data_IF_124695529852
#
_entry.id   IF_124695529852
#
_cell.length_a   1.000
_cell.length_b   1.000
_cell.length_c   1.000
_cell.angle_alpha   90.00
_cell.angle_beta   90.00
_cell.angle_gamma   90.00
#
_symmetry.space_group_name_H-M   'P 1'
#
loop_
_entity.id
_entity.type
_entity.pdbx_description
1 polymer ?
#
# COMPACT_ATOMS: atom_id res chain seq x y z
N UNK A 1 -7.77 46.86 -54.73
CA UNK A 1 -6.78 46.13 -54.01
C UNK A 1 -7.52 46.10 -52.52
N UNK A 2 -8.17 44.73 -52.23
CA UNK A 2 -8.83 44.49 -51.01
C UNK A 2 -7.85 43.08 -50.34
N UNK A 3 -6.95 43.28 -49.58
CA UNK A 3 -5.86 42.40 -48.71
C UNK A 3 -7.29 41.06 -48.29
N UNK A 4 -7.01 40.16 -48.30
CA UNK A 4 -7.53 39.26 -47.89
C UNK A 4 -6.12 38.89 -46.45
N UNK A 5 -7.02 38.87 -45.19
CA UNK A 5 -6.16 38.70 -44.17
C UNK A 5 -6.64 37.31 -43.82
N UNK A 6 -5.46 36.02 -44.16
CA UNK A 6 -6.10 34.83 -43.40
C UNK A 6 -5.56 34.81 -42.16
N UNK A 7 -6.70 34.07 -41.21
CA UNK A 7 -6.33 33.90 -40.10
C UNK A 7 -6.20 32.32 -39.48
N UNK A 8 -5.15 31.89 -39.74
CA UNK A 8 -5.23 30.88 -39.40
C UNK A 8 -5.15 30.12 -37.76
N UNK A 9 -6.07 29.59 -37.58
CA UNK A 9 -6.99 29.09 -36.16
C UNK A 9 -5.50 27.36 -36.21
N UNK A 10 -4.99 27.50 -35.19
CA UNK A 10 -4.08 26.49 -34.45
C UNK A 10 -5.29 26.12 -33.71
N UNK A 11 -5.83 24.47 -33.75
CA UNK A 11 -6.03 23.57 -33.68
C UNK A 11 -5.08 22.77 -32.43
N UNK A 12 -5.23 22.95 -31.07
CA UNK A 12 -4.78 22.49 -29.98
C UNK A 12 -5.75 21.30 -29.36
N UNK A 13 -5.25 20.18 -30.41
CA UNK A 13 -5.70 18.78 -29.62
C UNK A 13 -5.63 18.22 -28.20
N UNK A 14 -6.27 17.90 -27.58
CA UNK A 14 -5.85 17.86 -26.12
C UNK A 14 -5.32 16.78 -26.36
N UNK A 15 -4.34 15.95 -26.27
CA UNK A 15 -3.18 14.58 -25.88
C UNK A 15 -4.27 13.93 -24.80
N UNK A 16 -4.88 12.70 -25.52
CA UNK A 16 -5.19 11.70 -24.20
C UNK A 16 -3.97 11.25 -23.31
N UNK A 17 -3.70 11.94 -22.49
CA UNK A 17 -2.28 11.35 -21.21
C UNK A 17 -3.28 9.66 -20.70
N UNK A 18 -2.48 8.62 -21.99
CA UNK A 18 -2.53 7.25 -21.30
C UNK A 18 -1.72 7.17 -20.10
N UNK A 19 -2.07 7.33 -18.98
CA UNK A 19 -1.25 6.63 -17.78
C UNK A 19 -1.07 5.54 -17.78
N UNK A 20 0.35 4.93 -18.56
CA UNK A 20 0.82 3.43 -18.14
C UNK A 20 1.16 3.14 -16.96
N UNK A 21 0.15 2.30 -17.01
CA UNK A 21 0.94 1.46 -15.05
C UNK A 21 2.11 0.62 -15.31
N UNK A 22 3.10 1.71 -15.37
CA UNK A 22 4.44 1.01 -15.24
C UNK A 22 4.82 0.67 -14.20
N UNK A 23 4.69 0.36 -13.36
CA UNK A 23 4.65 -0.11 -12.00
C UNK A 23 4.34 -1.81 -11.51
N UNK A 24 4.61 -3.06 -11.85
CA UNK A 24 4.30 -4.07 -10.86
C UNK A 24 4.71 -4.29 -9.34
N UNK A 25 3.39 -4.83 -8.74
CA UNK A 25 3.12 -5.02 -7.48
C UNK A 25 3.03 -6.80 -7.63
N UNK A 26 3.88 -7.37 -6.78
CA UNK A 26 4.00 -8.57 -5.95
C UNK A 26 3.46 -8.76 -4.69
N UNK A 27 3.32 -9.26 -3.91
CA UNK A 27 2.96 -9.53 -2.65
C UNK A 27 3.21 -10.82 -1.80
N UNK A 28 3.86 -11.01 -1.30
CA UNK A 28 4.31 -12.50 -0.19
C UNK A 28 3.77 -12.30 1.03
N UNK A 29 3.73 -13.55 1.78
CA UNK A 29 3.07 -13.53 3.32
C UNK A 29 3.82 -14.48 4.21
N UNK A 30 4.22 -14.49 5.14
CA UNK A 30 4.97 -15.25 5.98
C UNK A 30 4.77 -14.99 7.29
N UNK A 31 4.90 -16.34 8.45
CA UNK A 31 4.24 -16.31 9.70
C UNK A 31 5.89 -16.46 10.37
N UNK A 32 5.92 -15.49 11.14
CA UNK A 32 6.55 -15.11 11.95
C UNK A 32 6.74 -16.10 13.70
N UNK A 33 7.97 -17.12 13.69
CA UNK A 33 7.21 -18.21 14.29
C UNK A 33 8.86 -18.34 15.73
N UNK A 34 8.91 -18.41 16.44
CA UNK A 34 9.76 -18.17 17.77
C UNK A 34 10.95 -19.82 17.47
N UNK A 35 12.03 -19.72 17.54
CA UNK A 35 12.41 -21.11 17.24
C UNK A 35 13.45 -20.90 18.35
N UNK A 36 13.67 -22.17 19.22
CA UNK A 36 14.42 -21.91 20.65
C UNK A 36 16.24 -22.71 19.61
N UNK A 37 16.52 -21.85 20.39
CA UNK A 37 18.26 -21.87 19.93
C UNK A 37 19.17 -22.93 20.60
N UNK A 38 20.22 -23.67 20.45
CA UNK A 38 20.78 -24.97 21.25
C UNK A 38 21.56 -23.65 22.67
N UNK A 39 21.81 -22.21 22.55
CA UNK A 39 22.24 -21.64 23.77
C UNK A 39 21.15 -21.02 24.48
N UNK A 40 20.02 -21.48 24.53
CA UNK A 40 18.59 -21.00 25.34
C UNK A 40 18.13 -19.73 25.03
N UNK A 41 18.28 -19.71 24.49
CA UNK A 41 17.97 -18.15 23.31
C UNK A 41 16.95 -18.47 22.35
N UNK A 42 16.29 -17.39 22.10
CA UNK A 42 15.15 -17.55 20.91
C UNK A 42 15.36 -16.44 19.80
N UNK A 43 14.90 -17.18 18.69
CA UNK A 43 14.86 -16.17 17.41
C UNK A 43 13.61 -16.15 16.86
N UNK A 44 13.34 -15.08 15.75
CA UNK A 44 12.26 -15.49 15.36
C UNK A 44 12.54 -15.58 13.66
N UNK A 45 11.85 -16.19 13.19
CA UNK A 45 12.25 -16.61 11.99
C UNK A 45 10.75 -16.27 11.09
N UNK A 46 11.12 -16.13 9.82
CA UNK A 46 10.12 -15.98 8.81
C UNK A 46 9.49 -17.63 7.83
N UNK A 47 8.83 -17.93 8.02
CA UNK A 47 8.12 -19.19 7.40
C UNK A 47 7.22 -19.09 6.37
N UNK A 48 7.09 -19.50 5.44
CA UNK A 48 5.90 -19.47 4.67
C UNK A 48 4.75 -20.71 5.37
N UNK A 49 3.49 -19.68 5.79
CA UNK A 49 2.04 -20.46 5.90
C UNK A 49 1.84 -21.33 5.12
N UNK A 50 1.67 -22.23 5.83
CA UNK A 50 1.15 -23.78 5.20
C UNK A 50 0.10 -23.43 6.09
N UNK A 51 -0.10 -23.36 7.24
CA UNK A 51 -1.59 -23.54 8.19
C UNK A 51 -1.14 -22.37 8.85
N UNK A 52 -2.69 -21.30 8.88
CA UNK A 52 -2.70 -19.96 9.92
C UNK A 52 -3.65 -20.18 10.91
N UNK A 53 -3.42 -19.58 12.51
CA UNK A 53 -4.05 -19.63 13.99
C UNK A 53 -4.10 -18.74 14.10
N UNK A 54 -5.70 -18.18 14.98
CA UNK A 54 -5.81 -17.29 15.67
C UNK A 54 -4.43 -16.73 16.46
N UNK A 55 -3.78 -15.70 16.52
CA UNK A 55 -3.42 -15.42 17.14
C UNK A 55 -1.68 -15.10 16.28
N UNK A 56 -1.88 -16.10 15.51
CA UNK A 56 -0.12 -15.86 14.38
C UNK A 56 0.02 -14.55 13.83
N UNK A 57 1.41 -14.68 14.34
CA UNK A 57 2.03 -12.92 13.07
C UNK A 57 2.68 -13.07 12.15
N UNK A 58 1.92 -12.39 11.43
CA UNK A 58 1.80 -12.18 9.79
C UNK A 58 2.99 -10.92 9.27
N UNK A 59 3.87 -11.08 8.32
CA UNK A 59 4.86 -10.52 7.70
C UNK A 59 5.00 -10.31 6.57
N UNK A 60 3.94 -9.20 5.51
CA UNK A 60 4.09 -9.29 4.19
C UNK A 60 4.60 -8.00 3.67
N UNK A 61 5.18 -8.68 2.56
CA UNK A 61 6.25 -8.01 1.85
C UNK A 61 5.74 -7.86 0.41
N UNK A 62 5.60 -6.47 0.43
CA UNK A 62 4.70 -5.79 -1.14
C UNK A 62 6.14 -5.45 -1.35
N UNK A 63 6.50 -6.41 -2.86
CA UNK A 63 7.16 -5.38 -3.69
C UNK A 63 6.81 -5.05 -4.96
N UNK A 64 7.58 -3.72 -5.19
CA UNK A 64 7.30 -3.35 -6.18
C UNK A 64 8.29 -2.60 -7.45
N UNK A 65 8.10 -2.46 -8.49
CA UNK A 65 9.16 -2.22 -9.15
C UNK A 65 8.59 -1.58 -10.81
N UNK A 66 9.40 -0.31 -11.66
CA UNK A 66 9.23 0.08 -12.45
C UNK A 66 9.44 -0.73 -13.63
N UNK A 67 8.66 -0.94 -14.24
CA UNK A 67 9.22 -2.14 -15.44
C UNK A 67 8.52 -1.45 -16.81
N UNK A 68 8.69 -0.44 -16.74
CA UNK A 68 8.20 0.23 -17.93
C UNK A 68 9.67 1.51 -18.45
N UNK A 69 9.62 2.24 -19.59
CA UNK A 69 11.05 2.99 -20.19
C UNK A 69 11.26 4.35 -19.57
N UNK A 70 10.25 4.66 -18.47
CA UNK A 70 10.05 6.09 -18.24
C UNK A 70 10.25 6.25 -16.87
N UNK A 71 10.22 7.61 -15.95
CA UNK A 71 10.62 7.22 -14.32
C UNK A 71 8.41 7.49 -14.15
N UNK A 72 8.22 6.36 -13.40
CA UNK A 72 6.99 6.79 -12.87
C UNK A 72 6.46 7.70 -11.26
N UNK A 73 5.61 8.85 -11.57
CA UNK A 73 5.53 9.74 -10.71
C UNK A 73 4.36 9.63 -10.34
N UNK A 74 4.45 10.25 -9.04
CA UNK A 74 2.66 10.81 -8.18
C UNK A 74 2.19 8.93 -7.86
N UNK A 75 3.25 8.29 -7.70
CA UNK A 75 2.58 6.80 -7.99
C UNK A 75 2.34 6.42 -5.87
N UNK A 76 1.76 5.51 -6.13
CA UNK A 76 0.85 5.08 -4.59
C UNK A 76 0.90 3.23 -4.68
N UNK A 77 1.06 2.88 -3.46
CA UNK A 77 1.09 1.54 -3.34
C UNK A 77 -0.41 1.06 -2.58
N UNK A 78 -1.37 0.67 -2.59
CA UNK A 78 -2.72 0.57 -1.58
C UNK A 78 -2.64 -1.21 -1.51
N UNK A 79 -2.65 -1.36 -0.49
CA UNK A 79 -2.62 -2.92 -0.03
C UNK A 79 -4.45 -3.30 0.73
N UNK A 80 -5.13 -4.12 0.46
CA UNK A 80 -6.60 -4.30 1.37
C UNK A 80 -5.68 -5.24 2.27
N UNK A 81 -6.33 -5.37 3.64
CA UNK A 81 -5.69 -6.23 4.55
C UNK A 81 -7.27 -7.25 4.06
N UNK A 82 -6.67 -8.72 4.62
CA UNK A 82 -7.44 -9.88 4.58
C UNK A 82 -8.91 -9.52 5.64
N UNK A 83 -9.79 -10.04 6.00
CA UNK A 83 -10.59 -9.33 6.72
C UNK A 83 -10.45 -10.25 8.39
N UNK A 84 -9.85 -11.46 8.18
CA UNK A 84 -9.63 -12.42 9.18
C UNK A 84 -8.29 -12.18 9.62
N UNK A 85 -7.85 -10.96 9.38
CA UNK A 85 -6.28 -9.70 9.77
C UNK A 85 -6.46 -8.61 10.69
N UNK A 86 -5.99 -8.69 11.72
CA UNK A 86 -5.78 -7.30 12.78
C UNK A 86 -4.66 -6.59 12.04
N UNK A 87 -4.40 -5.36 11.43
CA UNK A 87 -3.08 -4.38 11.48
C UNK A 87 -2.54 -4.65 12.33
N UNK A 88 -1.23 -4.56 12.21
CA UNK A 88 -0.03 -4.65 13.37
C UNK A 88 1.00 -3.34 13.10
N UNK A 89 0.80 -2.45 12.31
CA UNK A 89 2.17 -1.87 11.70
C UNK A 89 2.85 -1.89 10.82
N UNK A 90 3.85 -1.39 10.41
CA UNK A 90 5.00 -0.82 9.40
C UNK A 90 6.47 -0.76 9.96
N UNK A 91 6.97 -1.44 9.29
CA UNK A 91 8.25 -1.25 10.06
C UNK A 91 8.95 0.57 9.54
N UNK A 92 8.55 0.91 8.78
CA UNK A 92 8.97 2.65 8.53
C UNK A 92 8.14 3.76 9.00
N UNK A 93 6.96 3.34 9.50
CA UNK A 93 5.52 3.96 9.64
C UNK A 93 5.19 5.36 8.92
N UNK A 94 5.53 5.12 7.84
CA UNK A 94 5.33 6.06 6.34
C UNK A 94 3.67 6.03 6.30
N UNK A 95 3.04 5.21 6.52
CA UNK A 95 1.56 4.37 5.92
C UNK A 95 1.01 6.11 6.39
N UNK A 96 -0.20 5.52 5.85
CA UNK A 96 -1.59 6.16 6.14
C UNK A 96 -2.78 4.55 5.23
N UNK A 97 -3.81 4.75 6.51
CA UNK A 97 -4.68 3.56 6.75
C UNK A 97 -5.94 4.02 5.99
N UNK A 98 -7.02 3.08 6.00
CA UNK A 98 -8.16 3.20 6.07
C UNK A 98 -8.60 2.37 6.85
N UNK A 99 -9.92 2.68 7.89
CA UNK A 99 -10.84 2.05 8.27
C UNK A 99 -12.18 1.75 7.26
N UNK A 100 -12.49 2.26 6.52
CA UNK A 100 -13.92 2.39 5.95
C UNK A 100 -13.67 1.94 4.41
N UNK A 101 -13.25 0.90 4.28
CA UNK A 101 -12.79 -0.10 2.79
C UNK A 101 -12.46 1.20 1.47
N UNK A 102 -11.12 1.47 2.20
CA UNK A 102 -10.52 2.95 1.22
C UNK A 102 -10.96 4.29 0.66
N UNK A 103 -12.20 4.70 1.39
CA UNK A 103 -12.92 5.73 1.36
C UNK A 103 -11.58 7.11 1.81
N UNK A 104 -11.86 7.09 2.66
CA UNK A 104 -11.26 7.91 3.73
C UNK A 104 -9.30 7.32 3.69
N UNK A 105 -8.51 8.03 4.23
CA UNK A 105 -7.05 7.70 4.33
C UNK A 105 -6.83 9.06 5.83
N UNK A 106 -5.56 8.17 6.16
CA UNK A 106 -5.35 9.14 7.02
C UNK A 106 -4.44 8.82 8.14
N UNK A 107 -3.70 9.04 8.98
CA UNK A 107 -2.34 8.12 10.37
C UNK A 107 -3.82 7.70 10.74
N UNK A 108 -3.54 6.73 11.41
CA UNK A 108 -4.65 6.26 12.05
C UNK A 108 -4.71 6.88 13.45
N UNK A 109 -3.89 7.42 13.98
CA UNK A 109 -4.44 8.04 15.45
C UNK A 109 -5.41 9.12 14.61
N UNK A 110 -5.42 9.79 13.69
CA UNK A 110 -6.17 10.54 13.19
C UNK A 110 -7.78 10.14 13.02
N UNK A 111 -7.96 9.23 12.50
CA UNK A 111 -9.10 8.13 12.19
C UNK A 111 -10.34 7.94 13.41
N UNK A 112 -11.08 7.92 12.61
CA UNK A 112 -12.64 7.33 13.68
C UNK A 112 -13.15 6.36 12.98
N UNK A 113 -13.74 5.48 13.87
CA UNK A 113 -14.71 3.86 13.16
C UNK A 113 -15.88 4.55 13.70
N UNK A 114 -17.02 4.17 12.39
CA UNK A 114 -18.27 4.14 12.22
C UNK A 114 -19.08 2.56 12.91
N UNK A 115 -18.86 1.99 13.85
CA UNK A 115 -19.82 1.07 14.04
C UNK A 115 -20.71 0.65 13.38
N UNK A 116 -21.02 -0.81 13.07
CA UNK A 116 -22.25 -0.87 12.91
C UNK A 116 -23.74 -0.44 13.44
N UNK A 117 -23.82 -0.31 14.80
CA UNK A 117 -24.62 -0.11 15.68
C UNK A 117 -24.51 1.79 15.71
N UNK A 118 -23.75 2.24 15.03
CA UNK A 118 -24.05 3.68 14.85
C UNK A 118 -22.78 4.41 16.09
N UNK A 119 -22.04 3.86 16.59
CA UNK A 119 -21.12 3.78 17.87
C UNK A 119 -20.22 4.60 16.86
N UNK A 120 -19.70 5.51 17.28
CA UNK A 120 -18.42 6.54 16.83
C UNK A 120 -17.61 6.53 17.55
N UNK A 121 -15.81 5.62 17.66
CA UNK A 121 -15.04 5.82 18.14
C UNK A 121 -13.65 6.25 17.40
N UNK A 122 -12.34 6.53 18.34
CA UNK A 122 -11.32 6.66 17.72
C UNK A 122 -10.75 4.97 16.75
N UNK A 123 -10.26 5.36 15.65
CA UNK A 123 -10.23 4.05 14.90
C UNK A 123 -9.29 2.64 16.12
N UNK A 124 -9.31 1.38 16.15
CA UNK A 124 -7.93 0.77 15.97
C UNK A 124 -7.30 -0.09 14.91
N UNK A 125 -6.36 -0.70 15.74
CA UNK A 125 -5.72 -1.33 14.39
C UNK A 125 -6.42 -2.48 13.78
N UNK A 126 -7.25 -3.09 14.51
CA UNK A 126 -8.29 -4.02 13.97
C UNK A 126 -9.26 -3.48 13.62
N UNK A 127 -9.96 -2.46 13.42
CA UNK A 127 -10.74 -1.79 12.16
C UNK A 127 -9.69 -0.86 10.70
N UNK A 128 -8.59 -1.68 10.67
CA UNK A 128 -7.85 -1.10 9.64
C UNK A 128 -8.36 -2.19 8.16
N UNK A 129 -8.53 -1.78 7.66
CA UNK A 129 -9.22 -2.27 6.44
C UNK A 129 -7.73 -2.46 4.64
N UNK A 130 -7.54 -1.45 4.34
CA UNK A 130 -6.07 -1.01 4.12
C UNK A 130 -5.23 -0.45 4.21
N UNK A 131 -4.10 -0.48 4.11
CA UNK A 131 -2.65 0.04 4.37
C UNK A 131 -2.25 0.93 2.57
N UNK A 132 -1.57 2.07 2.69
CA UNK A 132 -1.08 3.01 1.42
C UNK A 132 0.08 3.81 1.78
N UNK A 133 0.86 3.69 0.88
CA UNK A 133 2.29 3.88 0.90
C UNK A 133 2.11 5.47 -0.05
N UNK A 134 2.58 7.13 -0.44
CA UNK A 134 2.47 7.73 -1.13
C UNK A 134 3.98 7.79 -1.79
N UNK A 135 4.70 8.12 -2.81
CA UNK A 135 5.69 8.23 -2.87
C UNK A 135 5.90 9.59 -3.73
N UNK A 136 6.81 10.30 -2.82
CA UNK A 136 6.96 11.85 -3.36
C UNK A 136 8.16 12.27 -4.21
N UNK A 137 8.76 11.27 -4.82
CA UNK A 137 9.44 10.73 -5.91
C UNK A 137 9.78 9.82 -6.71
N UNK A 138 10.03 10.48 -7.99
CA UNK A 138 10.10 9.85 -9.26
C UNK A 138 10.80 8.74 -9.27
N UNK A 139 10.30 6.95 -9.46
CA UNK A 139 10.70 5.62 -9.39
C UNK A 139 11.24 5.53 -10.94
N UNK A 140 12.39 5.86 -10.58
CA UNK A 140 13.10 5.33 -12.20
C UNK A 140 13.06 4.00 -12.73
N UNK A 141 12.82 4.26 -14.03
CA UNK A 141 12.78 2.87 -14.92
C UNK A 141 14.06 1.97 -14.61
N UNK A 142 13.22 0.74 -14.42
CA UNK A 142 13.88 -0.74 -13.66
C UNK A 142 14.10 -0.73 -12.16
N UNK A 143 13.86 0.65 -11.17
CA UNK A 143 14.05 0.77 -9.98
C UNK A 143 13.03 0.01 -9.42
N UNK A 144 13.17 -0.33 -8.30
CA UNK A 144 11.99 -0.99 -7.34
C UNK A 144 12.78 -1.02 -5.93
N UNK A 145 11.23 -1.60 -5.11
CA UNK A 145 11.41 -1.43 -3.46
C UNK A 145 10.63 -2.52 -2.75
N UNK A 146 11.05 -2.90 -1.46
CA UNK A 146 9.73 -3.39 -0.72
C UNK A 146 9.49 -2.73 0.34
N UNK A 147 7.91 -2.88 0.71
CA UNK A 147 7.47 -2.59 1.65
C UNK A 147 6.84 -3.73 2.66
N UNK A 148 7.20 -3.45 3.70
CA UNK A 148 6.15 -4.15 4.68
C UNK A 148 5.77 -3.80 5.86
N UNK A 149 4.69 -4.59 6.04
CA UNK A 149 3.49 -4.25 7.11
C UNK A 149 3.40 -5.79 7.74
N UNK A 150 2.59 -5.62 9.18
CA UNK A 150 2.25 -6.93 9.89
C UNK A 150 0.84 -6.71 10.01
N UNK A 151 0.61 -8.00 10.20
CA UNK A 151 -0.33 -8.53 10.82
C UNK A 151 -0.80 -9.52 12.02
N UNK A 152 -2.06 -9.73 12.71
CA UNK A 152 -2.50 -10.19 13.33
C UNK A 152 -3.21 -11.45 12.80
N UNK A 153 -3.33 -12.51 12.80
CA UNK A 153 -4.78 -13.50 13.00
C UNK A 153 -5.56 -13.29 14.17
N UNK A 154 -7.05 -12.70 13.39
CA UNK A 154 -7.72 -12.46 14.69
C UNK A 154 -8.43 -13.88 14.84
#
# INVERSE_FOLDING_TARGET
>A
MIKAISLAIALIMPGTAIAANNVSLSSDVFVERKVAKPNGTTALVLEEPTTVTPGDKLVFVVKYKNVGSAPATDFSVTNPLPKAVAFNGTSDGTEIVSVDGGKNWGPLADLTYLGANGEIRPALMTDVTHVKWTFNRALSAGSGGKLVFRGTVK
#
